data_IF_535009217196
#
_entry.id   IF_535009217196
#
_cell.length_a   1.000
_cell.length_b   1.000
_cell.length_c   1.000
_cell.angle_alpha   90.00
_cell.angle_beta   90.00
_cell.angle_gamma   90.00
#
_symmetry.space_group_name_H-M   'P 1'
#
loop_
_entity.id
_entity.type
_entity.pdbx_description
1 polymer ?
#
# COMPACT_ATOMS: atom_id res chain seq x y z
N UNK A 1 -13.88 -11.15 6.51
CA UNK A 1 -12.23 -11.08 6.03
C UNK A 1 -11.15 -11.68 6.78
N UNK A 2 -10.21 -12.40 6.41
CA UNK A 2 -8.93 -12.92 6.87
C UNK A 2 -8.19 -11.96 6.89
N UNK A 3 -7.41 -11.64 7.79
CA UNK A 3 -6.28 -10.87 8.15
C UNK A 3 -4.48 -11.67 8.30
N UNK A 4 -3.90 -10.69 7.44
CA UNK A 4 -2.01 -11.56 7.81
C UNK A 4 -1.96 -10.37 8.65
N UNK A 5 -0.78 -10.59 10.02
CA UNK A 5 -0.34 -9.71 10.65
C UNK A 5 1.60 -10.50 10.35
N UNK A 6 2.24 -9.40 9.02
CA UNK A 6 3.31 -10.09 8.77
C UNK A 6 4.34 -9.11 9.57
N UNK A 7 5.51 -9.30 9.42
CA UNK A 7 7.07 -8.78 10.10
C UNK A 7 7.91 -9.36 10.20
N UNK A 8 8.94 -8.62 10.71
CA UNK A 8 10.17 -9.84 10.93
C UNK A 8 10.47 -10.05 12.62
N UNK A 9 11.00 -11.46 12.88
CA UNK A 9 10.73 -11.50 14.52
C UNK A 9 11.49 -10.12 14.93
N UNK A 10 10.89 -9.93 16.65
CA UNK A 10 10.82 -8.81 17.21
C UNK A 10 10.08 -7.88 16.87
N UNK A 11 9.47 -7.39 15.51
CA UNK A 11 8.66 -6.53 15.01
C UNK A 11 7.81 -5.92 16.21
N UNK A 12 7.04 -7.18 17.05
CA UNK A 12 5.90 -6.73 17.90
C UNK A 12 4.51 -7.64 17.57
N UNK A 13 4.46 -8.01 16.25
CA UNK A 13 3.47 -8.94 16.38
C UNK A 13 2.51 -9.36 17.10
N UNK A 14 3.03 -9.99 18.15
CA UNK A 14 2.23 -10.71 19.55
C UNK A 14 1.43 -9.48 20.13
N UNK A 15 2.23 -8.34 20.71
CA UNK A 15 2.26 -7.31 20.94
C UNK A 15 0.94 -6.89 21.09
N UNK A 16 0.52 -6.57 19.39
CA UNK A 16 -0.39 -5.78 18.96
C UNK A 16 -1.53 -7.05 18.91
N UNK A 17 -1.27 -8.51 18.65
CA UNK A 17 -2.65 -9.01 18.91
C UNK A 17 -3.11 -9.22 19.72
N UNK A 18 -2.52 -9.44 21.26
CA UNK A 18 -2.70 -9.63 22.69
C UNK A 18 -3.94 -8.45 22.98
N UNK A 19 -3.45 -7.54 21.99
CA UNK A 19 -4.86 -5.97 22.37
C UNK A 19 -5.32 -6.20 21.35
N UNK A 20 -5.68 -6.38 20.28
CA UNK A 20 -7.20 -6.94 19.62
C UNK A 20 -7.98 -7.07 20.38
N UNK A 21 -9.80 -6.17 20.04
CA UNK A 21 -10.64 -6.58 21.05
C UNK A 21 -11.88 -6.75 19.63
N UNK A 22 -12.73 -7.46 20.01
CA UNK A 22 -13.95 -7.84 18.19
C UNK A 22 -13.45 -8.43 17.20
N UNK A 23 -12.41 -9.12 17.47
CA UNK A 23 -11.51 -9.92 15.83
C UNK A 23 -11.30 -10.94 16.53
N UNK A 24 -11.50 -12.52 15.96
CA UNK A 24 -11.20 -13.46 16.50
C UNK A 24 -9.56 -13.61 16.06
N UNK A 25 -8.11 -13.69 16.87
CA UNK A 25 -6.75 -13.67 16.78
C UNK A 25 -6.52 -15.10 16.64
N UNK A 26 -5.14 -15.31 16.01
CA UNK A 26 -5.25 -16.86 16.15
C UNK A 26 -3.69 -16.61 16.03
N UNK A 27 -2.86 -17.07 16.58
CA UNK A 27 -1.19 -17.89 16.71
C UNK A 27 -0.84 -18.61 16.10
N UNK A 28 -0.40 -18.06 14.60
CA UNK A 28 -0.16 -19.35 13.47
C UNK A 28 1.03 -20.14 13.75
N UNK A 29 2.07 -19.94 14.91
CA UNK A 29 3.05 -20.85 15.34
C UNK A 29 2.03 -21.77 16.58
N UNK A 30 1.24 -21.77 17.42
CA UNK A 30 0.61 -22.27 18.34
C UNK A 30 -0.61 -23.20 17.34
N UNK A 31 -1.39 -22.60 16.43
CA UNK A 31 -2.18 -23.56 15.41
C UNK A 31 -1.19 -24.40 14.41
N UNK A 32 -0.38 -24.23 14.20
CA UNK A 32 0.68 -25.23 13.90
C UNK A 32 1.42 -26.40 14.70
N UNK A 33 1.69 -25.76 15.76
CA UNK A 33 2.19 -27.11 16.77
C UNK A 33 0.66 -27.52 17.18
N UNK A 34 -0.61 -27.78 17.01
CA UNK A 34 -1.79 -28.15 17.72
C UNK A 34 -1.85 -29.00 16.41
N UNK A 35 -1.82 -28.68 15.16
CA UNK A 35 -1.83 -29.97 14.58
C UNK A 35 -0.66 -31.10 14.37
N UNK A 36 0.86 -30.61 14.86
CA UNK A 36 1.60 -31.19 15.10
C UNK A 36 2.79 -31.11 16.22
N UNK A 37 2.69 -32.00 16.53
CA UNK A 37 3.48 -31.51 18.14
C UNK A 37 4.93 -31.43 17.88
N UNK A 38 5.35 -31.66 16.76
CA UNK A 38 6.94 -31.87 16.82
C UNK A 38 7.22 -31.27 15.14
N UNK A 39 6.38 -30.13 15.24
CA UNK A 39 6.37 -28.89 14.11
C UNK A 39 7.95 -28.60 13.38
N UNK A 40 8.54 -27.95 15.07
CA UNK A 40 9.71 -27.71 15.18
C UNK A 40 10.81 -28.24 14.45
N UNK A 41 10.82 -29.78 14.56
CA UNK A 41 11.73 -30.96 14.26
C UNK A 41 11.71 -31.55 13.28
N UNK A 42 10.46 -31.50 12.31
CA UNK A 42 10.25 -32.23 11.04
C UNK A 42 10.61 -31.32 9.88
N UNK A 43 10.68 -32.24 8.83
CA UNK A 43 11.63 -31.45 7.63
C UNK A 43 10.42 -30.59 7.08
N UNK A 44 11.10 -29.95 5.90
CA UNK A 44 10.38 -28.50 5.08
C UNK A 44 9.45 -29.08 4.31
N UNK A 45 9.26 -30.51 3.66
CA UNK A 45 8.25 -31.09 3.14
C UNK A 45 6.93 -31.44 4.18
N UNK A 46 6.89 -31.66 5.45
CA UNK A 46 6.19 -32.03 6.27
C UNK A 46 5.73 -30.41 6.68
N UNK A 47 6.45 -29.81 7.07
CA UNK A 47 6.54 -28.49 7.70
C UNK A 47 5.37 -27.71 6.32
N UNK A 48 5.57 -27.68 5.16
CA UNK A 48 4.91 -27.21 3.94
C UNK A 48 3.25 -27.99 4.09
N UNK A 49 3.16 -29.40 4.35
CA UNK A 49 2.09 -30.27 4.51
C UNK A 49 0.94 -29.72 5.65
N UNK A 50 1.56 -29.35 6.92
CA UNK A 50 1.08 -29.03 7.63
C UNK A 50 0.57 -27.19 7.77
N UNK A 51 1.24 -26.39 7.23
CA UNK A 51 1.00 -25.26 6.89
C UNK A 51 0.13 -25.26 5.88
N UNK A 52 -0.10 -26.20 4.83
CA UNK A 52 -1.29 -26.65 3.92
C UNK A 52 -2.74 -26.65 4.61
N UNK A 53 -2.08 -28.04 5.68
CA UNK A 53 -3.99 -28.48 6.19
C UNK A 53 -4.16 -27.34 7.08
N UNK A 54 -3.52 -26.66 7.74
CA UNK A 54 -3.57 -25.54 8.80
C UNK A 54 -4.97 -24.32 7.52
N UNK A 55 -3.98 -23.54 6.64
CA UNK A 55 -4.64 -22.89 5.45
C UNK A 55 -5.80 -23.30 5.21
N UNK A 56 -5.99 -24.87 4.75
CA UNK A 56 -7.50 -25.41 4.11
C UNK A 56 -8.18 -25.23 5.47
N UNK A 57 -7.69 -25.60 6.54
CA UNK A 57 -9.16 -25.64 7.55
C UNK A 57 -9.50 -24.11 7.79
N UNK A 58 -8.20 -23.40 7.65
CA UNK A 58 -8.91 -21.88 8.12
C UNK A 58 -9.56 -21.13 7.06
N UNK A 59 -9.77 -21.68 6.09
CA UNK A 59 -10.34 -20.78 4.69
C UNK A 59 -11.94 -21.15 4.63
N UNK A 60 -12.00 -21.91 5.99
CA UNK A 60 -13.62 -22.02 6.27
C UNK A 60 -14.48 -21.46 7.18
N UNK A 61 -13.09 -20.33 7.83
CA UNK A 61 -13.30 -19.27 8.84
C UNK A 61 -13.25 -17.87 7.93
N UNK A 62 -13.97 -16.83 8.69
CA UNK A 62 -14.28 -15.47 8.59
C UNK A 62 -13.81 -14.79 9.91
N UNK A 63 -13.23 -13.72 9.78
CA UNK A 63 -13.44 -12.49 10.65
C UNK A 63 -12.55 -12.91 11.91
N UNK A 64 -11.04 -13.30 11.08
CA UNK A 64 -10.18 -13.26 11.59
C UNK A 64 -8.73 -12.50 11.85
N UNK A 65 -7.95 -12.28 12.32
CA UNK A 65 -6.31 -12.04 12.21
C UNK A 65 -5.15 -12.84 12.63
N UNK A 66 -4.20 -13.33 11.94
CA UNK A 66 -3.36 -14.33 12.10
C UNK A 66 -1.88 -14.03 12.11
N UNK A 67 -0.79 -14.23 13.09
CA UNK A 67 0.60 -13.67 12.45
C UNK A 67 1.06 -14.88 11.72
N UNK A 68 2.22 -14.26 10.66
CA UNK A 68 2.89 -14.54 9.48
C UNK A 68 3.79 -14.35 9.50
N UNK A 69 5.03 -15.54 9.11
CA UNK A 69 6.07 -15.15 8.34
C UNK A 69 6.17 -15.26 6.84
N UNK A 70 7.09 -14.54 6.75
CA UNK A 70 7.36 -15.08 4.79
C UNK A 70 8.48 -15.31 4.79
N UNK A 71 9.56 -15.39 5.58
CA UNK A 71 10.80 -15.45 5.77
C UNK A 71 11.53 -15.76 7.25
N UNK A 72 12.43 -16.67 7.41
CA UNK A 72 13.69 -16.70 8.49
C UNK A 72 14.82 -16.74 8.09
N UNK A 73 15.28 -15.34 7.96
CA UNK A 73 16.95 -14.73 7.12
C UNK A 73 16.26 -15.34 5.31
N UNK A 74 16.88 -16.16 4.96
CA UNK A 74 17.00 -16.79 3.60
C UNK A 74 16.20 -17.33 3.13
N UNK A 75 15.50 -17.71 4.54
CA UNK A 75 14.63 -19.42 4.00
C UNK A 75 13.35 -18.96 4.15
N UNK A 76 12.54 -18.86 2.61
CA UNK A 76 11.35 -18.35 2.42
C UNK A 76 10.55 -19.72 3.38
N UNK A 77 9.48 -19.64 3.75
CA UNK A 77 8.42 -20.39 4.51
C UNK A 77 6.97 -19.83 3.94
N UNK A 78 7.03 -18.90 3.45
CA UNK A 78 5.62 -18.17 2.97
C UNK A 78 5.41 -19.03 1.60
N UNK A 79 3.81 -19.97 1.56
CA UNK A 79 3.64 -20.68 0.64
C UNK A 79 2.11 -20.36 0.10
N UNK A 80 1.73 -20.80 -1.39
CA UNK A 80 1.02 -20.35 -1.45
C UNK A 80 -0.43 -20.60 -1.05
N UNK A 81 -0.55 -21.62 -0.11
CA UNK A 81 -1.62 -21.88 0.41
C UNK A 81 -1.85 -20.64 1.79
N UNK A 82 -0.73 -20.16 2.37
CA UNK A 82 -0.57 -19.22 2.99
C UNK A 82 -1.45 -17.61 2.54
N UNK A 83 -0.59 -17.79 0.93
CA UNK A 83 -1.61 -16.79 0.15
C UNK A 83 -2.40 -16.63 -0.01
N UNK A 84 -2.99 -17.72 0.00
CA UNK A 84 -4.63 -17.77 -0.66
C UNK A 84 -6.02 -17.39 0.46
N UNK A 85 -5.07 -17.64 1.67
CA UNK A 85 -5.71 -18.08 3.02
C UNK A 85 -6.01 -16.41 3.05
N UNK A 86 -5.54 -15.64 3.27
CA UNK A 86 -6.05 -13.93 3.52
C UNK A 86 -6.26 -13.40 2.57
N UNK A 87 -7.46 -12.31 2.76
CA UNK A 87 -8.17 -11.57 2.01
C UNK A 87 -6.97 -9.99 1.64
N UNK A 88 -6.44 -9.83 3.02
CA UNK A 88 -5.37 -8.43 3.20
C UNK A 88 -4.26 -8.85 4.19
N UNK A 89 -3.19 -8.51 3.68
CA UNK A 89 -1.66 -8.42 4.08
C UNK A 89 -1.32 -7.40 4.81
N UNK A 90 -0.95 -7.10 5.90
CA UNK A 90 -0.61 -5.98 7.15
C UNK A 90 1.06 -6.44 7.40
N UNK A 91 1.66 -5.27 6.89
CA UNK A 91 3.48 -5.74 6.98
C UNK A 91 3.81 -4.72 8.34
N UNK A 92 4.32 -5.22 9.68
CA UNK A 92 4.22 -4.19 10.60
C UNK A 92 5.68 -3.86 10.24
N UNK A 93 6.38 -2.79 9.51
CA UNK A 93 7.88 -2.02 9.35
C UNK A 93 7.91 -1.84 11.13
N UNK A 94 9.22 -1.90 10.78
CA UNK A 94 10.39 -1.43 11.97
C UNK A 94 11.76 -1.33 11.64
N UNK A 95 12.10 -0.01 11.87
CA UNK A 95 13.61 0.59 11.52
C UNK A 95 14.37 -0.54 12.00
N UNK A 96 14.93 -1.02 10.69
CA UNK A 96 16.17 -2.33 10.85
C UNK A 96 16.91 -2.01 12.40
N UNK A 97 17.49 -0.81 12.61
CA UNK A 97 18.22 -0.25 13.56
C UNK A 97 17.72 -0.92 15.20
N UNK A 98 16.31 -0.41 15.25
CA UNK A 98 15.36 -0.86 16.29
C UNK A 98 15.42 -2.64 16.53
N UNK A 99 15.22 -2.76 15.42
CA UNK A 99 15.04 -4.53 15.20
C UNK A 99 15.78 -5.48 15.86
N UNK A 100 17.39 -4.66 15.06
CA UNK A 100 18.70 -5.51 15.62
C UNK A 100 18.73 -4.94 17.16
N UNK A 101 18.66 -3.80 17.56
CA UNK A 101 18.62 -3.97 19.14
C UNK A 101 17.96 -4.48 19.55
N UNK A 102 16.54 -4.89 19.45
CA UNK A 102 15.41 -5.68 20.06
C UNK A 102 16.34 -7.38 19.86
N UNK A 103 16.80 -7.91 18.68
CA UNK A 103 17.51 -9.20 18.43
C UNK A 103 18.41 -9.39 19.53
N UNK A 104 19.33 -8.60 19.65
CA UNK A 104 20.04 -8.38 20.37
C UNK A 104 19.69 -8.59 21.77
N UNK A 105 18.44 -8.23 22.37
CA UNK A 105 18.20 -8.65 23.67
C UNK A 105 17.48 -9.92 23.87
N UNK A 106 16.70 -10.68 22.33
CA UNK A 106 15.76 -11.63 22.77
C UNK A 106 17.12 -12.86 22.39
N UNK A 107 17.12 -13.80 23.73
CA UNK A 107 17.68 -15.02 23.52
C UNK A 107 17.09 -16.05 22.18
N UNK A 108 15.95 -15.67 21.66
CA UNK A 108 15.26 -16.66 20.87
C UNK A 108 15.50 -15.99 19.51
N UNK A 109 15.78 -14.86 19.26
CA UNK A 109 16.10 -13.69 17.68
C UNK A 109 17.49 -13.86 17.78
N UNK A 110 18.44 -14.10 18.43
CA UNK A 110 19.55 -13.16 18.13
C UNK A 110 20.03 -14.24 16.97
N UNK A 111 19.86 -15.49 17.11
CA UNK A 111 20.12 -16.10 15.59
C UNK A 111 20.10 -15.57 14.33
N UNK A 112 19.31 -14.03 14.30
CA UNK A 112 18.83 -13.69 12.78
C UNK A 112 19.96 -12.41 13.11
N UNK A 113 20.78 -12.02 13.51
CA UNK A 113 21.65 -11.05 13.64
C UNK A 113 22.63 -11.30 12.62
N UNK A 114 22.73 -12.21 12.06
CA UNK A 114 23.95 -12.61 10.79
C UNK A 114 23.73 -12.28 10.03
N UNK A 115 22.30 -12.08 9.25
CA UNK A 115 21.62 -11.63 7.93
C UNK A 115 21.49 -9.76 7.79
N UNK A 116 21.43 -9.48 6.98
CA UNK A 116 21.10 -7.84 6.95
C UNK A 116 19.51 -7.57 6.78
N UNK A 117 18.96 -7.09 8.01
CA UNK A 117 18.03 -6.92 8.52
C UNK A 117 17.27 -6.24 7.53
N UNK A 118 18.08 -5.34 7.22
CA UNK A 118 17.43 -4.12 6.04
C UNK A 118 17.00 -4.69 5.13
N UNK A 119 17.79 -5.27 4.44
CA UNK A 119 17.82 -6.23 3.01
C UNK A 119 16.61 -6.97 3.08
N UNK A 120 16.44 -8.22 4.05
CA UNK A 120 15.67 -8.99 4.19
C UNK A 120 14.11 -8.41 4.47
N UNK A 121 14.06 -7.00 5.37
CA UNK A 121 12.99 -6.63 5.44
C UNK A 121 12.27 -6.60 4.35
N UNK A 122 13.06 -5.29 3.50
CA UNK A 122 12.97 -4.85 1.81
C UNK A 122 12.21 -6.16 1.27
N UNK A 123 13.04 -7.23 1.21
CA UNK A 123 13.07 -8.21 0.06
C UNK A 123 11.31 -8.59 0.93
N UNK A 124 11.38 -8.95 1.64
CA UNK A 124 9.80 -9.39 2.45
C UNK A 124 8.35 -8.37 1.60
N UNK A 125 8.97 -7.17 1.76
CA UNK A 125 7.76 -6.38 1.82
C UNK A 125 7.47 -6.40 0.22
N UNK A 126 8.67 -6.60 -0.54
CA UNK A 126 8.19 -6.15 -2.22
C UNK A 126 7.90 -7.70 -2.76
N UNK A 127 8.27 -8.78 -2.08
CA UNK A 127 7.68 -9.94 -2.54
C UNK A 127 6.21 -10.22 -2.17
N UNK A 128 6.14 -9.64 -0.82
CA UNK A 128 4.56 -9.66 -0.47
C UNK A 128 3.71 -8.82 -1.26
N UNK A 129 4.02 -7.34 -1.62
CA UNK A 129 3.30 -6.59 -2.15
C UNK A 129 2.92 -7.47 -3.86
N UNK A 130 4.25 -7.83 -4.40
CA UNK A 130 4.30 -8.53 -5.65
C UNK A 130 2.75 -9.54 -5.79
N UNK A 131 3.22 -10.44 -5.04
CA UNK A 131 2.17 -11.45 -4.73
C UNK A 131 1.04 -10.79 -4.67
N UNK A 132 0.67 -9.94 -3.98
CA UNK A 132 -0.42 -9.62 -3.51
C UNK A 132 -0.78 -8.43 -5.27
N UNK A 133 -0.10 -7.69 -5.55
CA UNK A 133 -0.81 -7.21 -7.15
C UNK A 133 -1.03 -8.05 -7.81
N UNK A 134 -0.50 -9.75 -7.95
CA UNK A 134 -0.62 -10.42 -9.57
C UNK A 134 -2.13 -11.19 -8.24
N UNK A 135 -2.32 -11.57 -7.85
CA UNK A 135 -3.74 -12.19 -6.84
C UNK A 135 -4.77 -11.49 -6.69
N UNK A 136 -4.63 -10.04 -6.83
CA UNK A 136 -5.57 -8.75 -6.27
C UNK A 136 -5.72 -9.17 -4.67
N UNK A 137 -4.94 -8.41 -3.99
CA UNK A 137 -5.29 -8.73 -2.57
C UNK A 137 -4.57 -7.17 -1.76
N UNK A 138 -5.19 -7.27 -1.21
CA UNK A 138 -4.88 -5.65 -0.21
C UNK A 138 -3.25 -6.11 0.37
N UNK A 139 -2.72 -5.44 0.45
CA UNK A 139 -1.24 -5.13 0.88
C UNK A 139 -1.02 -3.54 1.54
N UNK A 140 -0.87 -3.53 2.80
CA UNK A 140 -0.36 -2.44 3.62
C UNK A 140 0.71 -2.90 4.41
N UNK A 141 1.67 -1.58 4.35
CA UNK A 141 3.01 -1.14 5.04
C UNK A 141 2.70 -0.86 6.21
N UNK A 142 2.38 -0.79 7.50
CA UNK A 142 2.27 -0.07 8.77
C UNK A 142 3.49 0.19 9.22
N UNK A 143 3.49 1.56 8.95
CA UNK A 143 4.94 2.24 9.96
C UNK A 143 4.39 3.35 10.31
N UNK A 144 6.19 3.77 11.13
CA UNK A 144 5.72 4.86 12.19
C UNK A 144 6.90 5.83 11.89
N UNK A 145 6.60 6.79 11.06
CA UNK A 145 8.18 6.94 9.77
C UNK A 145 9.16 8.68 11.11
N UNK A 146 8.06 9.02 12.30
CA UNK A 146 8.65 9.47 12.93
C UNK A 146 9.95 9.17 14.06
N UNK A 147 9.44 7.85 14.43
CA UNK A 147 9.77 6.74 15.29
C UNK A 147 11.04 6.00 14.97
N UNK A 148 9.99 5.22 13.63
CA UNK A 148 10.88 4.17 12.74
C UNK A 148 10.21 2.83 13.61
N UNK A 149 9.12 3.08 15.06
CA UNK A 149 8.34 2.28 15.91
C UNK A 149 7.40 2.42 16.02
N UNK A 150 6.46 1.78 16.83
CA UNK A 150 5.42 2.31 18.15
C UNK A 150 5.43 2.17 19.30
N UNK A 151 5.49 3.39 19.37
CA UNK A 151 5.44 3.65 21.28
C UNK A 151 3.81 3.45 21.96
N UNK A 152 3.27 3.79 20.78
CA UNK A 152 1.55 3.66 21.25
C UNK A 152 1.17 3.12 19.60
N UNK A 153 0.47 2.33 19.55
CA UNK A 153 -0.29 1.17 19.09
C UNK A 153 -1.85 2.18 18.55
N UNK A 154 -2.20 2.71 19.10
CA UNK A 154 -3.83 2.95 19.12
C UNK A 154 -3.68 3.52 17.62
N UNK A 155 -3.03 3.78 16.84
CA UNK A 155 -3.41 4.32 15.23
C UNK A 155 -3.19 2.94 14.67
N UNK A 156 -2.32 1.53 14.98
CA UNK A 156 -2.49 0.56 14.47
C UNK A 156 -3.11 -0.72 14.23
N UNK A 157 -3.84 -0.21 15.70
CA UNK A 157 -5.37 -0.90 16.21
C UNK A 157 -6.55 -0.42 14.99
N UNK A 158 -6.81 1.10 15.56
CA UNK A 158 -7.70 1.99 14.63
C UNK A 158 -7.66 1.17 13.25
N UNK A 159 -6.00 0.99 12.56
CA UNK A 159 -6.44 0.87 11.18
C UNK A 159 -6.75 -0.77 10.63
N UNK A 160 -6.09 -1.57 12.17
CA UNK A 160 -6.50 -3.10 11.40
C UNK A 160 -8.31 -3.28 11.90
N UNK A 161 -8.96 -2.47 12.89
CA UNK A 161 -10.19 -2.41 12.62
C UNK A 161 -11.00 -1.92 11.50
N UNK A 162 -10.63 -0.63 10.89
CA UNK A 162 -10.70 0.03 9.34
C UNK A 162 -10.94 -1.22 8.81
N UNK A 163 -9.88 -1.89 8.12
CA UNK A 163 -9.05 -2.78 7.41
C UNK A 163 -10.63 -3.65 7.78
N UNK A 164 -10.48 -4.51 9.25
CA UNK A 164 -11.66 -5.63 9.58
C UNK A 164 -12.87 -5.18 8.69
N UNK A 165 -13.26 -3.52 9.06
CA UNK A 165 -15.06 -3.23 8.66
C UNK A 165 -15.15 -3.04 7.11
N UNK A 166 -14.18 -3.60 6.42
CA UNK A 166 -13.95 -3.49 4.98
C UNK A 166 -13.34 -2.22 4.46
N UNK A 167 -12.28 -1.76 4.71
CA UNK A 167 -11.44 -0.64 3.94
C UNK A 167 -10.13 -1.56 3.44
N UNK A 168 -10.87 -1.54 1.85
CA UNK A 168 -9.90 -2.01 0.87
C UNK A 168 -9.60 -1.71 -0.32
N UNK A 169 -8.40 -1.17 -0.70
CA UNK A 169 -7.82 -0.14 -1.89
C UNK A 169 -7.96 -1.04 -3.04
N UNK A 170 -8.13 -2.25 -3.25
CA UNK A 170 -8.56 -3.38 -3.80
C UNK A 170 -10.14 -3.27 -4.60
N UNK A 171 -10.73 -3.04 -3.39
CA UNK A 171 -12.03 -3.06 -4.23
C UNK A 171 -12.51 -1.99 -4.54
N UNK A 172 -12.23 -0.64 -3.65
CA UNK A 172 -12.14 0.63 -4.04
C UNK A 172 -11.80 0.84 -5.66
N UNK A 173 -10.32 0.18 -5.76
CA UNK A 173 -10.04 0.61 -7.65
C UNK A 173 -11.04 -0.42 -8.14
N UNK A 174 -11.88 -1.47 -8.19
CA UNK A 174 -12.80 -2.34 -8.64
C UNK A 174 -13.81 -1.26 -9.14
N UNK A 175 -14.28 -0.72 -8.30
CA UNK A 175 -15.63 0.62 -7.80
C UNK A 175 -14.88 1.39 -8.86
N UNK A 176 -14.17 2.22 -8.79
CA UNK A 176 -13.68 3.24 -9.50
C UNK A 176 -13.55 2.70 -10.85
N UNK A 177 -13.13 1.79 -11.31
CA UNK A 177 -12.58 1.04 -12.51
C UNK A 177 -13.94 0.71 -13.19
N UNK A 178 -15.07 0.03 -12.54
CA UNK A 178 -15.94 0.26 -13.52
C UNK A 178 -16.78 1.40 -13.50
N UNK A 179 -17.01 1.81 -12.89
CA UNK A 179 -17.11 3.44 -12.89
C UNK A 179 -16.62 4.12 -13.93
N UNK A 180 -15.19 4.20 -13.97
CA UNK A 180 -14.32 5.20 -15.31
C UNK A 180 -15.34 3.82 -16.60
N UNK A 181 -15.25 2.61 -16.86
CA UNK A 181 -15.84 1.66 -17.66
C UNK A 181 -17.52 2.14 -18.17
N UNK A 182 -17.90 2.42 -17.03
CA UNK A 182 -19.29 2.96 -17.72
C UNK A 182 -19.67 4.24 -17.99
N UNK A 183 -18.44 5.18 -17.87
CA UNK A 183 -18.09 7.04 -18.28
C UNK A 183 -17.58 6.98 -19.89
N UNK A 184 -17.27 5.73 -20.31
CA UNK A 184 -16.56 6.10 -21.24
C UNK A 184 -16.59 4.87 -22.16
N UNK A 185 -16.89 4.95 -23.47
CA UNK A 185 -17.20 4.00 -24.70
C UNK A 185 -16.02 4.10 -25.43
N UNK A 186 -14.92 4.92 -25.32
CA UNK A 186 -13.73 4.53 -26.24
C UNK A 186 -12.85 3.76 -25.70
N UNK A 187 -11.80 2.88 -26.59
CA UNK A 187 -11.07 2.07 -26.42
C UNK A 187 -10.02 2.95 -25.81
N UNK A 188 -9.41 3.84 -26.18
CA UNK A 188 -8.19 4.46 -25.13
C UNK A 188 -8.47 5.36 -23.85
N UNK A 189 -8.40 4.95 -22.77
CA UNK A 189 -8.37 5.88 -21.56
C UNK A 189 -6.93 6.47 -21.00
N UNK A 190 -7.09 7.78 -20.42
CA UNK A 190 -5.88 8.34 -19.93
C UNK A 190 -6.18 8.36 -18.53
N UNK A 191 -5.11 7.91 -17.50
CA UNK A 191 -5.36 8.00 -16.33
C UNK A 191 -4.50 9.14 -16.11
N UNK A 192 -4.09 10.20 -14.90
CA UNK A 192 -3.12 10.90 -14.64
C UNK A 192 -3.56 11.19 -13.13
N UNK A 193 -2.35 11.16 -12.81
CA UNK A 193 -1.94 11.99 -11.23
C UNK A 193 -2.30 13.03 -10.93
N UNK A 194 -2.54 13.80 -10.07
CA UNK A 194 -3.21 15.24 -9.98
C UNK A 194 -1.93 16.38 -9.93
N UNK A 195 -1.73 16.35 -8.57
CA UNK A 195 -0.88 17.25 -7.86
C UNK A 195 0.71 16.73 -8.51
N UNK A 196 1.50 18.04 -8.92
CA UNK A 196 2.65 18.13 -10.00
C UNK A 196 2.59 16.97 -11.31
N UNK A 197 1.64 16.79 -11.58
CA UNK A 197 1.42 15.55 -12.88
C UNK A 197 0.28 16.56 -13.94
N UNK A 198 -0.50 16.61 -13.62
CA UNK A 198 -1.82 17.39 -14.34
C UNK A 198 -1.72 18.77 -13.96
N UNK A 199 -1.42 19.13 -12.66
CA UNK A 199 -1.51 20.88 -12.24
C UNK A 199 0.05 20.57 -11.80
N UNK A 200 0.87 21.78 -11.62
CA UNK A 200 1.95 22.05 -11.70
C UNK A 200 2.39 22.52 -10.29
N UNK A 201 1.26 22.55 -9.49
CA UNK A 201 1.66 22.92 -7.98
C UNK A 201 1.10 21.20 -7.13
N UNK A 202 1.33 21.30 -5.77
CA UNK A 202 0.56 20.25 -4.87
C UNK A 202 -0.37 21.13 -4.19
N UNK A 203 -1.57 20.41 -4.44
CA UNK A 203 -2.75 21.31 -3.95
C UNK A 203 -2.49 21.11 -2.43
N UNK A 204 -2.40 19.60 -2.05
CA UNK A 204 -2.25 19.93 -0.11
C UNK A 204 -1.01 21.45 0.03
N UNK A 205 -0.09 21.86 -0.30
CA UNK A 205 0.78 22.93 0.08
C UNK A 205 0.81 23.87 -0.39
N UNK A 206 -1.04 24.27 -1.47
CA UNK A 206 -1.87 25.91 -1.89
C UNK A 206 -2.48 26.00 -0.97
N UNK A 207 -2.66 24.99 0.38
CA UNK A 207 -3.32 25.88 1.72
C UNK A 207 -2.20 25.31 2.72
N UNK A 208 -1.35 25.37 2.19
CA UNK A 208 -0.15 25.33 3.62
C UNK A 208 -0.24 23.91 4.38
N UNK A 209 -1.05 23.21 3.80
CA UNK A 209 -0.98 21.35 4.61
C UNK A 209 0.23 21.02 4.22
N UNK A 210 1.16 20.42 5.20
CA UNK A 210 2.32 19.71 4.78
C UNK A 210 2.60 18.39 5.46
N UNK A 211 2.84 17.23 5.06
CA UNK A 211 3.06 16.04 5.83
C UNK A 211 4.30 14.93 5.28
N UNK A 212 4.40 14.49 6.55
CA UNK A 212 6.02 13.83 6.66
C UNK A 212 5.66 12.04 6.79
N UNK A 213 4.35 11.79 6.60
CA UNK A 213 3.63 10.59 6.25
C UNK A 213 4.52 9.44 5.30
N UNK A 214 4.78 10.18 3.79
CA UNK A 214 5.75 9.42 3.18
C UNK A 214 6.69 9.29 3.22
N UNK A 215 7.62 9.80 3.87
CA UNK A 215 9.43 9.91 4.21
C UNK A 215 9.98 9.13 4.13
N UNK A 216 9.42 8.31 4.71
CA UNK A 216 10.22 6.30 4.65
C UNK A 216 9.64 6.00 3.32
N UNK A 217 8.92 6.48 2.12
CA UNK A 217 9.00 5.76 0.89
C UNK A 217 8.17 4.59 0.32
N UNK A 218 7.06 4.95 1.58
CA UNK A 218 5.81 3.77 1.53
C UNK A 218 4.58 4.43 1.06
N UNK A 219 3.71 4.32 0.21
CA UNK A 219 2.50 4.55 -0.74
C UNK A 219 1.70 3.63 -0.52
N UNK A 220 1.31 2.80 0.18
CA UNK A 220 0.31 1.94 0.59
C UNK A 220 -0.93 2.55 1.29
N UNK A 221 -2.41 1.95 1.37
CA UNK A 221 -3.29 2.03 1.57
C UNK A 221 -3.37 2.51 3.73
N UNK A 222 -2.14 2.34 3.85
CA UNK A 222 -2.25 3.01 5.68
C UNK A 222 -1.52 3.91 5.18
N UNK A 223 -0.36 4.77 4.62
CA UNK A 223 -0.24 5.82 4.56
C UNK A 223 -1.07 6.82 3.85
N UNK A 224 -2.49 6.17 2.81
CA UNK A 224 -2.52 7.33 2.50
C UNK A 224 -4.29 7.52 3.30
N UNK A 225 -4.33 6.17 4.15
CA UNK A 225 -5.19 6.38 5.28
C UNK A 225 -4.85 7.85 6.05
N UNK A 226 -3.73 7.51 6.23
CA UNK A 226 -3.10 8.88 7.79
C UNK A 226 -3.18 9.86 6.98
N UNK A 227 -3.08 10.18 5.66
CA UNK A 227 -2.71 11.05 5.03
C UNK A 227 -4.32 12.01 4.97
N UNK A 228 -5.23 11.64 4.58
CA UNK A 228 -6.01 11.51 4.70
C UNK A 228 -6.81 11.56 5.68
N UNK A 229 -7.02 11.27 6.74
CA UNK A 229 -7.53 11.78 8.23
C UNK A 229 -6.33 13.33 8.47
N UNK A 230 -5.08 13.15 8.73
CA UNK A 230 -4.85 14.50 9.29
C UNK A 230 -4.63 15.69 8.03
N UNK A 231 -5.01 15.50 6.62
CA UNK A 231 -5.58 16.62 6.15
C UNK A 231 -7.02 16.88 6.14
N UNK A 232 -7.76 15.95 6.46
CA UNK A 232 -9.34 16.50 6.88
C UNK A 232 -9.38 17.23 8.26
N UNK A 233 -8.65 16.78 8.95
CA UNK A 233 -8.46 17.68 10.36
C UNK A 233 -7.68 18.93 10.49
N UNK A 234 -6.79 18.91 9.56
CA UNK A 234 -6.19 20.37 8.85
C UNK A 234 -7.22 21.33 8.11
N UNK A 235 -8.09 20.90 7.53
CA UNK A 235 -8.77 21.63 6.48
C UNK A 235 -10.21 21.54 7.63
N UNK A 236 -10.92 21.14 8.42
CA UNK A 236 -11.79 21.29 9.58
C UNK A 236 -11.25 22.19 10.45
N UNK A 237 -10.06 22.32 10.82
CA UNK A 237 -9.36 23.92 11.82
C UNK A 237 -9.06 24.86 11.15
N UNK A 238 -8.90 25.00 9.52
CA UNK A 238 -8.46 26.06 8.84
C UNK A 238 -9.73 27.00 8.77
N UNK A 239 -9.49 27.78 8.63
CA UNK A 239 -10.74 29.25 7.99
C UNK A 239 -10.56 28.88 6.92
N UNK A 240 -11.59 29.03 5.53
CA UNK A 240 -11.60 29.19 4.52
C UNK A 240 -10.63 29.42 4.02
N UNK A 241 -9.48 28.93 2.89
CA UNK A 241 -8.55 29.45 2.47
C UNK A 241 -8.90 29.74 1.03
N UNK A 242 -8.45 31.18 0.44
CA UNK A 242 -8.22 31.35 -0.95
C UNK A 242 -7.82 30.25 -1.44
N UNK A 243 -8.63 30.03 -2.45
CA UNK A 243 -7.60 28.65 -3.86
C UNK A 243 -6.57 29.45 -4.56
N UNK A 244 -5.47 29.88 -4.42
CA UNK A 244 -4.18 30.10 -5.79
C UNK A 244 -4.78 29.79 -7.09
N UNK A 245 -4.41 30.82 -7.57
CA UNK A 245 -4.29 29.84 -9.46
C UNK A 245 -3.77 29.12 -9.23
N UNK A 246 -4.04 28.32 -10.42
CA UNK A 246 -3.54 26.59 -10.56
C UNK A 246 -2.82 26.80 -12.30
N UNK A 247 -1.76 26.45 -12.10
CA UNK A 247 -1.25 26.28 -13.60
C UNK A 247 -1.42 24.57 -14.09
N UNK A 248 -1.97 24.60 -15.15
CA UNK A 248 -2.24 23.48 -15.82
C UNK A 248 -0.34 22.89 -16.65
N UNK A 249 -0.38 21.69 -16.19
CA UNK A 249 1.23 21.16 -17.16
C UNK A 249 0.05 20.83 -18.67
N UNK A 250 0.36 21.44 -19.74
CA UNK A 250 -0.26 21.65 -20.43
C UNK A 250 0.16 20.14 -21.79
N UNK A 251 1.02 19.75 -21.74
CA UNK A 251 1.28 18.24 -22.13
C UNK A 251 0.52 17.36 -21.22
N UNK A 252 0.13 17.10 -20.95
CA UNK A 252 -0.65 16.37 -20.04
C UNK A 252 -2.53 16.56 -20.04
N UNK A 253 -2.57 17.89 -20.16
CA UNK A 253 -3.28 18.20 -20.44
C UNK A 253 -3.82 17.68 -21.83
N UNK A 254 -3.60 18.02 -22.63
CA UNK A 254 -3.86 17.88 -23.96
C UNK A 254 -3.97 16.67 -24.30
N UNK A 255 -3.73 15.51 -23.30
CA UNK A 255 -3.99 13.93 -23.47
C UNK A 255 -5.38 13.55 -22.52
N UNK A 256 -6.09 14.70 -21.59
CA UNK A 256 -7.32 14.62 -20.87
C UNK A 256 -8.26 14.69 -21.51
N UNK A 257 -8.74 14.24 -23.02
CA UNK A 257 -10.05 14.10 -23.64
C UNK A 257 -10.73 13.02 -23.42
N UNK A 258 -10.04 11.88 -23.17
CA UNK A 258 -10.77 10.65 -22.55
C UNK A 258 -9.83 10.62 -21.22
N UNK A 259 -9.89 11.39 -20.23
CA UNK A 259 -9.15 11.73 -18.65
C UNK A 259 -9.47 11.19 -17.70
N UNK A 260 -9.06 10.59 -16.60
CA UNK A 260 -9.79 10.32 -15.72
C UNK A 260 -8.78 10.80 -14.30
N UNK A 261 -8.64 11.58 -13.55
CA UNK A 261 -7.89 11.71 -12.26
C UNK A 261 -7.95 11.18 -11.16
N UNK A 262 -6.40 10.80 -11.00
CA UNK A 262 -6.71 9.50 -9.89
C UNK A 262 -5.36 10.25 -8.66
N UNK A 263 -5.95 10.77 -7.60
CA UNK A 263 -5.68 11.69 -6.61
C UNK A 263 -5.57 11.69 -5.40
N UNK A 264 -4.51 11.81 -4.21
CA UNK A 264 -4.25 11.99 -2.91
C UNK A 264 -4.47 13.16 -2.15
N UNK A 265 -4.19 14.13 -3.26
CA UNK A 265 -4.65 15.46 -3.16
C UNK A 265 -5.91 16.03 -2.32
N UNK A 266 -5.69 17.75 -1.88
CA UNK A 266 -6.98 18.21 -2.03
C UNK A 266 -8.11 18.55 -2.34
N UNK A 267 -9.05 17.92 -1.84
CA UNK A 267 -10.38 17.30 -2.04
C UNK A 267 -11.10 18.18 -2.88
N UNK A 268 -11.29 19.54 -1.95
CA UNK A 268 -11.83 20.65 -2.54
C UNK A 268 -11.25 21.28 -3.70
N UNK A 269 -10.00 21.55 -3.76
CA UNK A 269 -9.28 21.80 -5.23
C UNK A 269 -9.67 20.70 -6.15
N UNK A 270 -9.43 19.43 -6.13
CA UNK A 270 -9.56 18.78 -7.13
C UNK A 270 -10.82 18.54 -7.49
N UNK A 271 -12.23 18.49 -7.06
CA UNK A 271 -13.53 18.92 -7.02
C UNK A 271 -13.47 20.27 -8.12
N UNK A 272 -13.29 21.22 -7.36
CA UNK A 272 -13.03 22.28 -8.96
C UNK A 272 -12.05 22.40 -9.62
N UNK A 273 -11.16 21.92 -9.49
CA UNK A 273 -10.84 20.98 -10.76
C UNK A 273 -11.07 20.57 -11.91
N UNK A 274 -11.93 19.70 -11.22
CA UNK A 274 -12.64 18.66 -11.91
C UNK A 274 -14.11 18.94 -13.24
N UNK A 275 -14.67 20.11 -11.94
CA UNK A 275 -15.36 20.79 -13.09
C UNK A 275 -14.84 21.68 -13.78
N UNK A 276 -14.29 22.33 -13.82
CA UNK A 276 -13.99 23.80 -14.53
C UNK A 276 -12.97 22.72 -15.77
N UNK A 277 -12.27 21.69 -15.72
CA UNK A 277 -12.02 20.75 -16.70
C UNK A 277 -12.87 19.82 -17.36
N UNK A 278 -13.95 19.43 -16.81
CA UNK A 278 -14.84 18.78 -16.95
C UNK A 278 -14.85 17.30 -17.53
N UNK A 279 -13.72 16.76 -16.10
CA UNK A 279 -13.38 15.81 -16.10
C UNK A 279 -13.09 15.01 -14.75
N UNK A 280 -13.70 13.59 -14.75
CA UNK A 280 -13.75 12.84 -13.66
C UNK A 280 -12.64 12.81 -12.68
N UNK A 281 -12.50 12.85 -11.36
CA UNK A 281 -11.88 13.02 -10.21
C UNK A 281 -12.13 11.89 -9.38
N UNK A 282 -10.97 10.74 -8.79
CA UNK A 282 -11.49 9.99 -8.10
C UNK A 282 -10.51 10.09 -6.94
N UNK A 283 -10.92 10.09 -5.90
CA UNK A 283 -9.66 10.55 -4.51
C UNK A 283 -10.49 9.94 -3.57
N UNK A 284 -10.21 9.95 -2.06
CA UNK A 284 -10.55 9.40 -0.91
C UNK A 284 -9.05 8.52 0.05
N UNK A 285 -9.35 8.23 1.32
CA UNK A 285 -8.65 7.79 1.79
C UNK A 285 -7.75 6.35 1.42
N UNK A 286 -8.77 5.58 0.41
CA UNK A 286 -7.80 4.28 -0.35
C UNK A 286 -7.12 4.93 -1.47
N UNK A 287 -6.92 6.13 -1.94
CA UNK A 287 -5.98 6.51 -3.18
C UNK A 287 -4.92 6.64 -3.19
N UNK A 288 -4.01 5.16 -2.84
CA UNK A 288 -2.66 4.59 -2.86
C UNK A 288 -1.96 4.47 -3.84
N UNK A 289 -1.04 4.34 -3.96
CA UNK A 289 -0.16 3.80 -5.19
C UNK A 289 -0.68 2.42 -5.82
N UNK A 290 -1.05 1.50 -4.80
CA UNK A 290 -1.27 0.33 -4.47
C UNK A 290 -3.03 0.03 -5.46
N UNK A 291 -3.55 1.26 -5.13
CA UNK A 291 -5.38 1.51 -5.76
C UNK A 291 -4.72 1.88 -7.42
N UNK A 292 -4.36 2.74 -7.42
CA UNK A 292 -3.75 2.86 -8.74
C UNK A 292 -3.08 2.41 -9.81
N UNK A 293 -2.24 1.55 -9.34
CA UNK A 293 -2.28 0.02 -9.86
C UNK A 293 -2.97 -0.74 -10.40
N UNK A 294 -4.31 -0.85 -8.95
CA UNK A 294 -4.98 -1.96 -9.90
C UNK A 294 -6.23 -1.23 -10.38
N UNK A 295 -6.75 0.14 -10.18
CA UNK A 295 -7.35 0.90 -11.58
C UNK A 295 -6.93 -0.13 -12.69
N UNK A 296 -5.63 0.81 -12.95
CA UNK A 296 -5.36 0.05 -14.37
C UNK A 296 -5.27 -1.04 -14.68
N UNK A 297 -5.00 -1.94 -13.95
CA UNK A 297 -4.75 -3.45 -13.82
C UNK A 297 -6.18 -3.88 -14.54
N UNK A 298 -7.70 -3.56 -13.97
CA UNK A 298 -8.57 -3.60 -13.86
C UNK A 298 -9.13 -3.06 -15.13
N UNK A 299 -9.09 -1.87 -15.65
CA UNK A 299 -9.00 -1.40 -16.67
C UNK A 299 -8.76 -2.16 -18.17
N UNK A 300 -7.21 -2.52 -17.98
CA UNK A 300 -6.38 -2.91 -18.79
C UNK A 300 -7.41 -4.44 -19.14
N UNK A 301 -7.83 -4.75 -19.18
CA UNK A 301 -8.67 -6.16 -19.23
C UNK A 301 -9.75 -5.76 -20.46
N UNK A 302 -9.90 -4.33 -21.02
CA UNK A 302 -11.02 -3.63 -21.92
C UNK A 302 -10.70 -2.73 -22.46
N UNK A 303 -9.52 -2.20 -22.09
CA UNK A 303 -9.23 -0.95 -22.77
C UNK A 303 -7.47 -0.86 -22.88
N UNK A 304 -7.36 0.14 -23.85
CA UNK A 304 -5.78 0.35 -23.41
C UNK A 304 -5.60 1.97 -22.54
N UNK A 305 -4.51 1.45 -21.91
CA UNK A 305 -4.74 2.51 -21.02
C UNK A 305 -3.03 3.32 -20.89
N UNK A 306 -3.83 4.68 -21.05
CA UNK A 306 -2.34 5.79 -20.83
C UNK A 306 -2.12 6.29 -19.51
N UNK A 307 -0.83 6.45 -19.34
CA UNK A 307 -0.74 6.96 -17.42
C UNK A 307 0.03 8.32 -17.62
N UNK A 308 -0.55 8.86 -16.58
CA UNK A 308 0.93 10.44 -16.31
C UNK A 308 0.55 10.06 -14.76
N UNK A 309 1.75 10.57 -13.80
CA UNK A 309 2.43 10.28 -12.87
C UNK A 309 3.90 10.72 -12.59
N UNK A 310 4.10 11.63 -11.62
CA UNK A 310 5.77 12.19 -10.40
C UNK A 310 5.93 11.19 -10.06
N UNK A 311 6.07 10.73 -9.34
CA UNK A 311 6.28 10.30 -8.51
C UNK A 311 5.92 8.69 -8.20
N UNK A 312 7.18 7.68 -6.95
CA UNK A 312 6.41 6.81 -6.23
C UNK A 312 5.14 6.02 -6.10
N UNK A 313 4.30 7.48 -5.49
CA UNK A 313 2.84 6.96 -5.69
C UNK A 313 2.25 6.63 -6.43
N UNK A 314 2.80 6.75 -8.36
CA UNK A 314 2.54 6.47 -9.33
C UNK A 314 2.83 5.31 -10.26
N UNK A 315 4.10 5.28 -9.55
CA UNK A 315 5.32 4.39 -10.07
C UNK A 315 4.89 2.87 -10.35
N UNK A 316 3.86 2.33 -9.90
CA UNK A 316 3.19 1.19 -10.31
C UNK A 316 2.09 0.88 -11.20
N UNK A 317 1.17 1.95 -10.98
CA UNK A 317 0.07 2.62 -12.05
C UNK A 317 1.40 2.85 -13.23
N UNK A 318 2.18 3.30 -13.27
CA UNK A 318 3.01 3.30 -14.79
C UNK A 318 3.39 2.44 -15.12
N UNK A 319 4.01 1.75 -14.60
CA UNK A 319 4.47 -0.12 -14.58
C UNK A 319 3.86 -0.77 -15.32
N UNK A 320 2.40 -0.53 -14.91
CA UNK A 320 1.18 -1.38 -15.25
C UNK A 320 0.49 -0.63 -16.57
N UNK A 321 0.48 0.09 -17.06
CA UNK A 321 0.22 1.02 -17.96
C UNK A 321 0.90 0.41 -19.49
N UNK A 322 -0.22 0.45 -20.60
CA UNK A 322 0.52 0.27 -22.01
C UNK A 322 1.32 1.55 -22.24
N UNK A 323 1.27 2.43 -21.92
CA UNK A 323 1.82 3.44 -22.30
C UNK A 323 1.87 4.65 -20.70
N UNK A 324 3.02 5.00 -20.61
CA UNK A 324 3.61 5.18 -19.67
C UNK A 324 4.47 6.88 -19.43
N UNK A 325 3.76 8.07 -18.76
CA UNK A 325 4.59 9.25 -18.86
C UNK A 325 4.89 9.46 -17.28
N UNK A 326 6.19 9.61 -17.05
CA UNK A 326 6.91 10.40 -15.47
C UNK A 326 7.39 11.73 -15.81
N UNK A 327 6.50 12.35 -15.24
CA UNK A 327 6.30 14.11 -15.21
C UNK A 327 7.62 14.56 -14.55
N UNK A 328 8.83 15.26 -15.66
CA UNK A 328 10.10 15.57 -14.45
C UNK A 328 9.34 16.73 -14.00
N UNK A 329 10.33 17.02 -12.94
CA UNK A 329 10.11 18.37 -12.09
C UNK A 329 10.69 19.25 -13.42
N UNK A 330 10.59 20.82 -13.31
CA UNK A 330 10.78 21.82 -13.93
C UNK A 330 12.48 21.70 -14.15
N UNK A 331 13.11 21.74 -12.83
CA UNK A 331 14.59 21.28 -12.98
C UNK A 331 15.60 20.33 -13.67
N UNK A 332 14.38 19.59 -14.38
CA UNK A 332 14.95 18.40 -15.34
C UNK A 332 15.39 16.92 -14.05
N UNK A 333 14.61 17.15 -13.05
CA UNK A 333 15.35 16.10 -12.09
C UNK A 333 14.26 15.40 -11.60
N UNK A 334 13.93 14.09 -11.50
CA UNK A 334 12.97 13.08 -11.31
C UNK A 334 12.44 13.51 -9.52
N UNK A 335 11.15 12.90 -9.33
CA UNK A 335 10.96 12.82 -7.88
C UNK A 335 12.23 11.79 -7.13
N UNK A 336 12.94 12.30 -5.68
CA UNK A 336 13.44 11.45 -4.90
C UNK A 336 12.80 9.93 -4.68
N UNK A 337 11.56 10.19 -4.58
CA UNK A 337 10.86 8.68 -3.97
C UNK A 337 10.82 7.66 -5.51
N UNK A 338 11.64 7.86 -6.19
CA UNK A 338 11.85 6.82 -7.35
C UNK A 338 13.08 6.81 -7.32
N UNK A 339 14.30 6.91 -6.33
CA UNK A 339 15.83 6.67 -6.70
C UNK A 339 15.69 5.04 -7.03
N UNK A 340 16.74 4.78 -7.50
CA UNK A 340 16.94 3.40 -7.24
C UNK A 340 15.63 2.06 -8.07
N UNK A 341 14.37 3.05 -8.38
CA UNK A 341 13.48 2.36 -9.55
C UNK A 341 13.85 1.81 -10.42
N UNK A 342 13.47 1.00 -11.11
CA UNK A 342 13.25 0.60 -12.55
C UNK A 342 12.53 1.25 -13.21
N UNK A 343 12.63 2.36 -14.49
CA UNK A 343 11.75 3.26 -14.79
C UNK A 343 12.00 2.87 -16.49
N UNK A 344 12.56 1.05 -16.81
CA UNK A 344 12.48 0.48 -17.81
C UNK A 344 10.56 1.14 -18.47
N UNK A 345 10.68 1.30 -19.97
CA UNK A 345 9.39 1.08 -20.28
C UNK A 345 8.59 2.27 -20.05
N UNK A 346 9.01 3.40 -19.23
CA UNK A 346 8.88 4.57 -18.81
C UNK A 346 9.04 6.02 -19.83
N UNK A 347 8.12 6.39 -20.30
CA UNK A 347 8.93 7.75 -20.72
C UNK A 347 9.20 9.12 -19.97
N UNK A 348 9.93 9.71 -20.22
CA UNK A 348 10.42 10.92 -19.40
C UNK A 348 9.79 12.01 -19.87
N UNK A 349 9.15 13.07 -19.70
CA UNK A 349 8.50 14.40 -20.45
C UNK A 349 8.83 15.62 -19.41
#
# INVERSE_FOLDING_TARGET
MRLGLYGLPAAGKTYILDRIQGIKVLHGSEMLFDINKDFHHIDEKCKKAVRKELANTLLKEDNFIMDGHYSFGDNVVFTKEDGKLFDAFLYLYIEPEVLRSRMEKSSKNGKYLKFDIKKWQNNEIEKLREYCHENNKDFYVIDNQDLGYFDDIDTVLKFIYDVSDGFSCVNFAKEAANDILSMSDVTDITLTDGDRTLIREDSSSLIGYKTHIFDGNFYTGFQSFLHHENMMKYINASKKTEIPDITYNEFVLKYMYNGFILTSGQPDIWKNISEKIKRPVFFGNQMSADTKFFITKFLQKNKKVRAFGDSMNDYFMLKRADEAFLIAKLTGGLSSSLKNRDLEGIHIV
#
